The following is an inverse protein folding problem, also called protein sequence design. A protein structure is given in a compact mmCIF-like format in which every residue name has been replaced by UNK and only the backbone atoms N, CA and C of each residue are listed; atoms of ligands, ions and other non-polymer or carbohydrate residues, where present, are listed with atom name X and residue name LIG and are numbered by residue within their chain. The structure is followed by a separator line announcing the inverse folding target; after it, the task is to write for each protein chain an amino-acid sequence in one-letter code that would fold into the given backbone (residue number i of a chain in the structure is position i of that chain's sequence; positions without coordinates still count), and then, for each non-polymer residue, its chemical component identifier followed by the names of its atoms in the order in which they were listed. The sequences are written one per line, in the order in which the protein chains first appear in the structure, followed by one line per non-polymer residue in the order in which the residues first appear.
data_IF_332218074170
#
_entry.id   IF_332218074170
#
_cell.length_a   1.000
_cell.length_b   1.000
_cell.length_c   1.000
_cell.angle_alpha   90.00
_cell.angle_beta   90.00
_cell.angle_gamma   90.00
#
_symmetry.space_group_name_H-M   'P 1'
#
loop_
_entity.id
_entity.type
_entity.pdbx_description
1 polymer ?
#
# COMPACT_ATOMS: atom_id res chain seq x y z
N UNK A 1 -22.31 10.19 15.74
CA UNK A 1 -20.96 11.04 15.87
C UNK A 1 -20.35 10.96 15.27
N UNK A 2 -18.97 12.28 14.79
CA UNK A 2 -18.14 12.58 14.17
C UNK A 2 -16.79 11.83 14.65
N UNK A 3 -15.77 11.17 13.68
CA UNK A 3 -14.83 10.29 13.92
C UNK A 3 -13.98 11.22 12.61
N UNK A 4 -13.20 12.20 13.72
CA UNK A 4 -11.96 13.12 12.65
C UNK A 4 -10.49 12.17 13.03
N UNK A 5 -9.96 12.06 11.80
CA UNK A 5 -8.52 11.59 12.04
C UNK A 5 -7.83 12.95 11.74
N UNK A 6 -6.31 12.64 12.28
CA UNK A 6 -5.58 13.95 11.78
C UNK A 6 -4.08 13.18 11.62
N UNK A 7 -3.51 13.46 10.49
CA UNK A 7 -2.33 12.88 9.83
C UNK A 7 -1.44 14.19 9.80
N UNK A 8 -0.20 14.13 9.55
CA UNK A 8 0.69 14.53 8.67
C UNK A 8 0.17 15.34 7.58
N UNK A 9 0.28 16.27 6.82
CA UNK A 9 0.16 16.89 5.55
C UNK A 9 1.02 16.09 4.53
N UNK A 10 0.66 15.76 3.09
CA UNK A 10 1.36 14.95 2.61
C UNK A 10 0.86 15.75 1.06
N UNK A 11 1.44 16.06 0.31
CA UNK A 11 1.53 17.10 -0.56
C UNK A 11 0.82 16.45 -2.07
N UNK A 12 1.38 15.15 -2.35
CA UNK A 12 0.23 14.81 -3.32
C UNK A 12 0.62 12.91 -3.37
N UNK A 13 0.25 12.24 -4.45
CA UNK A 13 0.31 10.80 -4.39
C UNK A 13 0.86 10.28 -5.07
N UNK A 14 1.53 9.31 -5.29
CA UNK A 14 2.25 8.79 -6.79
C UNK A 14 1.14 8.22 -7.79
N UNK A 15 -0.38 8.29 -7.93
CA UNK A 15 -1.03 8.06 -8.86
C UNK A 15 -0.97 9.60 -9.89
N UNK A 16 -1.02 11.01 -9.04
CA UNK A 16 -0.89 11.83 -9.58
C UNK A 16 0.23 11.91 -10.14
N UNK A 17 1.71 11.79 -9.83
CA UNK A 17 2.65 11.79 -10.22
C UNK A 17 2.89 11.27 -11.27
N UNK A 18 2.23 10.01 -11.35
CA UNK A 18 2.62 8.95 -12.64
C UNK A 18 1.74 9.70 -13.77
N UNK A 19 0.86 9.90 -13.42
CA UNK A 19 -0.27 10.55 -14.83
C UNK A 19 0.43 11.46 -15.15
N UNK A 20 0.87 12.52 -14.56
CA UNK A 20 1.48 13.65 -14.90
C UNK A 20 2.37 14.11 -16.08
N UNK A 21 2.21 13.64 -17.30
CA UNK A 21 3.08 13.54 -18.42
C UNK A 21 4.27 14.92 -18.63
N UNK A 22 3.98 16.09 -17.69
CA UNK A 22 5.00 16.74 -17.52
C UNK A 22 5.85 16.87 -16.74
N UNK A 23 5.97 15.21 -15.67
CA UNK A 23 6.84 14.84 -14.50
C UNK A 23 7.81 14.12 -15.74
N UNK A 24 8.94 13.79 -15.43
CA UNK A 24 10.07 13.24 -15.92
C UNK A 24 10.30 12.00 -14.71
N UNK A 25 9.87 11.32 -14.78
CA UNK A 25 10.36 10.22 -13.61
C UNK A 25 11.50 9.08 -14.03
N UNK A 26 12.66 9.77 -13.48
CA UNK A 26 13.90 9.02 -13.71
C UNK A 26 13.84 8.17 -13.79
N UNK A 27 14.88 6.95 -13.36
CA UNK A 27 15.05 5.68 -13.04
C UNK A 27 15.50 5.55 -11.69
N UNK A 28 16.13 7.27 -11.08
CA UNK A 28 16.56 7.41 -9.87
C UNK A 28 15.48 7.74 -8.71
N UNK A 29 14.21 8.32 -9.04
CA UNK A 29 13.16 8.44 -8.78
C UNK A 29 12.54 7.43 -8.54
N UNK A 30 12.25 6.73 -9.53
CA UNK A 30 11.95 5.32 -9.16
C UNK A 30 11.95 3.94 -8.35
N UNK A 31 13.61 4.34 -8.66
CA UNK A 31 14.34 3.75 -7.06
C UNK A 31 14.23 4.07 -5.78
N UNK A 32 13.98 5.52 -5.55
CA UNK A 32 14.06 6.02 -4.73
C UNK A 32 12.07 5.71 -4.02
N UNK A 33 11.12 5.71 -4.64
CA UNK A 33 10.34 5.26 -4.57
C UNK A 33 9.61 3.99 -4.35
N UNK A 34 10.60 3.34 -5.04
CA UNK A 34 10.28 1.86 -4.71
C UNK A 34 11.55 1.07 -3.01
N UNK A 35 12.33 1.57 -2.95
CA UNK A 35 13.28 1.86 -1.49
C UNK A 35 12.25 2.27 -0.22
N UNK A 36 11.64 3.15 -0.35
CA UNK A 36 10.55 3.73 0.40
C UNK A 36 9.42 3.13 0.45
N UNK A 37 8.73 2.05 -0.46
CA UNK A 37 7.67 1.55 0.12
C UNK A 37 8.33 0.18 -0.08
N UNK A 38 9.08 -0.60 -0.11
CA UNK A 38 9.44 -1.03 0.25
C UNK A 38 10.25 -1.51 1.89
N UNK A 39 10.39 -0.34 2.16
CA UNK A 39 10.83 -0.36 3.78
C UNK A 39 9.73 -0.03 4.58
N UNK A 40 8.43 0.54 3.72
CA UNK A 40 7.83 0.80 4.32
C UNK A 40 6.78 -0.45 5.11
N UNK A 41 6.61 -1.15 3.63
CA UNK A 41 5.99 -2.61 3.97
C UNK A 41 6.77 -3.11 4.71
N UNK A 42 8.45 -4.32 4.90
CA UNK A 42 9.00 -4.49 5.70
C UNK A 42 8.84 -4.06 6.99
N UNK A 43 8.60 -3.28 6.92
CA UNK A 43 8.38 -2.52 8.81
C UNK A 43 6.45 -2.85 9.06
N UNK A 44 5.24 -2.60 8.54
CA UNK A 44 4.21 -3.75 8.43
C UNK A 44 4.15 -5.11 8.21
N UNK A 45 5.07 -5.86 7.62
CA UNK A 45 4.94 -7.26 8.18
C UNK A 45 5.95 -7.64 8.66
N UNK A 46 6.98 -6.96 9.47
CA UNK A 46 7.61 -7.39 10.95
C UNK A 46 6.69 -7.39 12.26
N UNK A 47 5.77 -6.06 12.18
CA UNK A 47 4.74 -6.04 12.61
C UNK A 47 3.52 -6.50 12.65
N UNK A 48 3.40 -7.79 11.80
CA UNK A 48 2.44 -8.62 11.36
C UNK A 48 1.15 -8.20 11.03
N UNK A 49 1.19 -6.93 10.39
CA UNK A 49 0.54 -6.20 9.59
C UNK A 49 0.19 -6.00 8.39
N UNK A 50 -0.73 -7.10 7.38
CA UNK A 50 -0.78 -6.50 5.93
C UNK A 50 -1.29 -5.39 6.08
N UNK A 51 -1.31 -4.99 4.79
CA UNK A 51 -2.20 -3.30 4.50
C UNK A 51 -2.99 -3.71 3.25
N UNK A 52 -3.21 -4.73 2.16
CA UNK A 52 -4.34 -5.34 1.46
C UNK A 52 -5.31 -4.47 0.76
N UNK A 53 -4.58 -2.81 0.39
CA UNK A 53 -4.99 -2.06 -0.61
C UNK A 53 -3.97 -1.29 -1.25
N UNK A 54 -2.57 -1.79 -1.39
CA UNK A 54 -1.81 -1.06 -2.14
C UNK A 54 -1.45 -0.20 -3.62
N UNK A 55 -1.15 0.53 -3.35
CA UNK A 55 -1.77 1.01 -4.80
C UNK A 55 -1.48 2.83 -4.76
N UNK A 56 -0.92 3.02 -5.85
CA UNK A 56 -0.38 4.31 -6.31
C UNK A 56 -1.08 5.81 -5.28
N UNK A 57 -2.37 5.82 -5.32
CA UNK A 57 -2.78 6.44 -4.65
C UNK A 57 -2.65 6.60 -2.86
N UNK A 58 -2.80 5.25 -2.52
CA UNK A 58 -2.41 5.11 -0.89
C UNK A 58 -0.98 5.34 -1.09
N UNK A 59 0.27 5.89 -2.00
CA UNK A 59 1.69 5.82 -0.84
C UNK A 59 1.96 7.59 -1.24
N UNK A 60 1.55 8.47 -0.26
CA UNK A 60 1.49 9.19 -0.27
C UNK A 60 2.92 10.16 -0.39
N UNK A 61 3.14 11.66 -1.07
CA UNK A 61 4.66 12.29 -1.18
C UNK A 61 4.64 13.82 -0.68
N UNK A 62 5.21 13.73 -0.04
CA UNK A 62 5.34 15.41 0.57
C UNK A 62 6.07 16.35 -0.63
N UNK A 63 6.66 17.73 -0.34
CA UNK A 63 7.64 18.47 -0.69
C UNK A 63 9.14 17.99 -0.88
N UNK A 64 9.12 16.91 0.17
CA UNK A 64 10.83 17.05 0.46
C UNK A 64 10.90 15.29 -0.35
N UNK A 65 10.16 15.34 -0.88
CA UNK A 65 10.35 13.71 -1.64
C UNK A 65 10.26 12.53 -0.81
N UNK A 66 9.52 12.68 0.53
CA UNK A 66 9.41 11.20 1.67
C UNK A 66 8.29 10.49 0.99
N UNK A 67 8.55 9.57 0.95
CA UNK A 67 6.91 8.23 0.70
C UNK A 67 6.30 7.87 1.86
N UNK A 68 5.25 7.98 1.99
CA UNK A 68 4.39 7.26 3.46
C UNK A 68 2.98 6.28 2.87
N UNK A 69 3.22 5.40 3.28
CA UNK A 69 2.34 4.49 2.90
C UNK A 69 1.10 4.47 3.94
N UNK A 70 -0.52 4.96 3.46
CA UNK A 70 -1.03 5.53 3.73
C UNK A 70 -2.68 4.50 2.88
N UNK A 71 -3.72 5.28 3.97
CA UNK A 71 -5.42 4.40 4.12
C UNK A 71 -5.02 2.91 4.17
N UNK A 72 -4.92 2.94 5.85
CA UNK A 72 -5.34 1.21 6.64
C UNK A 72 -6.53 0.76 7.26
N UNK A 73 -7.63 1.16 6.04
CA UNK A 73 -9.05 0.83 6.24
C UNK A 73 -9.34 -0.59 5.80
N UNK A 74 -8.72 -0.98 5.06
CA UNK A 74 -8.76 -2.45 4.64
C UNK A 74 -7.00 -3.29 5.26
N UNK A 75 -6.57 -2.66 6.26
CA UNK A 75 -5.39 -3.21 7.22
C UNK A 75 -5.68 -4.68 8.07
N UNK A 76 -4.97 -5.58 8.05
CA UNK A 76 -5.66 -6.44 9.14
C UNK A 76 -4.09 -7.18 9.94
N UNK A 77 -4.32 -7.54 10.86
CA UNK A 77 -2.89 -8.64 11.45
C UNK A 77 -3.26 -9.99 11.01
N UNK A 78 -2.19 -10.77 10.41
CA UNK A 78 -1.99 -11.79 9.48
C UNK A 78 -1.22 -12.84 10.93
N UNK A 79 -1.28 -13.89 10.77
CA UNK A 79 -0.18 -14.89 11.67
C UNK A 79 -1.08 -15.80 12.48
N UNK A 80 -2.44 -15.99 12.26
CA UNK A 80 -3.49 -17.04 13.31
C UNK A 80 -3.73 -18.10 12.08
N UNK A 81 -3.54 -19.02 12.69
CA UNK A 81 -3.83 -20.23 11.18
C UNK A 81 -4.97 -20.35 11.19
N UNK A 82 -6.14 -20.17 12.22
CA UNK A 82 -7.58 -20.16 12.14
C UNK A 82 -8.36 -19.22 11.45
N UNK A 83 -7.41 -18.22 11.41
CA UNK A 83 -8.49 -17.05 10.98
C UNK A 83 -8.74 -16.60 9.69
N UNK A 84 -9.37 -17.34 9.03
CA UNK A 84 -9.76 -17.14 7.62
C UNK A 84 -9.98 -15.29 7.71
N UNK A 85 -9.56 -15.21 5.96
CA UNK A 85 -9.35 -13.96 5.69
C UNK A 85 -10.43 -13.53 4.29
N UNK A 86 -11.13 -12.36 4.39
CA UNK A 86 -11.99 -12.29 3.07
C UNK A 86 -11.27 -12.18 1.78
N UNK A 87 -11.21 -12.43 1.01
CA UNK A 87 -10.43 -12.39 -0.72
C UNK A 87 -11.38 -11.14 -1.42
N UNK A 88 -12.22 -10.32 -0.92
CA UNK A 88 -12.63 -9.27 -1.70
C UNK A 88 -12.46 -7.76 -1.16
N UNK A 89 -11.08 -8.34 -0.87
CA UNK A 89 -10.14 -6.78 -0.34
C UNK A 89 -8.93 -6.29 -1.81
N UNK A 90 -8.13 -5.57 -1.21
CA UNK A 90 -7.56 -4.71 -2.84
C UNK A 90 -8.27 -4.10 -3.76
N UNK A 91 -8.01 -3.34 -4.19
CA UNK A 91 -8.45 -2.50 -5.20
C UNK A 91 -8.07 -3.77 -6.76
N UNK A 92 -8.76 -3.99 -7.63
CA UNK A 92 -8.91 -5.15 -8.95
C UNK A 92 -7.43 -5.15 -9.76
N UNK A 93 -7.06 -4.20 -9.78
CA UNK A 93 -6.40 -3.73 -10.53
C UNK A 93 -4.57 -4.16 -10.07
N UNK A 94 -4.76 -4.04 -9.04
CA UNK A 94 -3.41 -4.28 -8.08
C UNK A 94 -3.53 -5.89 -7.11
N UNK A 95 -4.46 -6.31 -7.34
CA UNK A 95 -4.98 -8.00 -6.81
C UNK A 95 -4.01 -9.10 -7.20
N UNK A 96 -3.48 -9.57 -6.12
CA UNK A 96 -2.90 -10.70 -6.47
C UNK A 96 -3.89 -12.26 -7.05
N UNK A 97 -2.97 -13.20 -7.57
CA UNK A 97 -4.01 -14.13 -8.71
C UNK A 97 -4.22 -15.17 -7.45
N UNK A 98 -4.02 -15.19 -6.26
CA UNK A 98 -4.73 -16.34 -5.58
C UNK A 98 -6.37 -15.57 -4.64
N UNK A 99 -5.56 -14.25 -4.66
CA UNK A 99 -7.28 -13.36 -4.22
C UNK A 99 -8.10 -13.31 -5.31
N UNK A 100 -7.54 -13.32 -6.33
CA UNK A 100 -8.50 -13.31 -7.28
C UNK A 100 -9.33 -14.72 -7.44
N UNK A 101 -8.54 -15.99 -7.56
CA UNK A 101 -9.09 -16.72 -7.39
C UNK A 101 -9.82 -17.45 -5.77
N UNK A 102 -10.27 -16.28 -4.80
CA UNK A 102 -10.80 -16.64 -3.67
C UNK A 102 -10.06 -17.27 -2.28
N UNK A 103 -8.65 -17.51 -2.49
CA UNK A 103 -7.66 -17.22 -1.62
C UNK A 103 -8.55 -16.84 -0.17
N UNK A 104 -8.46 -18.07 0.91
CA UNK A 104 -8.67 -17.08 2.27
C UNK A 104 -7.87 -17.31 3.26
N UNK A 105 -6.70 -18.19 2.94
CA UNK A 105 -5.77 -18.25 3.48
C UNK A 105 -4.65 -17.55 2.14
N UNK A 106 -3.91 -16.68 3.10
CA UNK A 106 -2.93 -15.81 2.26
C UNK A 106 -2.06 -14.65 3.68
N UNK A 107 -0.74 -14.66 2.86
CA UNK A 107 0.23 -13.81 3.62
C UNK A 107 0.49 -12.66 3.23
N UNK A 108 1.97 -12.33 3.48
CA UNK A 108 2.49 -10.66 3.24
C UNK A 108 2.63 -10.91 1.17
N UNK A 109 2.32 -12.19 0.61
CA UNK A 109 2.61 -12.34 -0.80
C UNK A 109 1.57 -11.13 -1.30
N UNK A 110 0.35 -11.17 -0.92
CA UNK A 110 -0.53 -10.13 -1.08
C UNK A 110 0.15 -8.29 -1.55
N UNK A 111 0.51 -8.36 -0.50
CA UNK A 111 1.37 -6.55 -0.50
C UNK A 111 2.49 -6.36 -1.66
N UNK A 112 2.89 -7.82 -1.56
CA UNK A 112 4.34 -7.85 -2.85
C UNK A 112 3.88 -8.07 -4.45
N UNK A 113 2.68 -8.45 -4.62
CA UNK A 113 2.01 -8.69 -6.33
C UNK A 113 1.86 -7.50 -6.72
#
# INVERSE_FOLDING_TARGET
SNVSLVFDFMDTDLEVIIKDNTIILTTANIKAYMIQTLQGLEYLHLNWILHRDLKPNNLLVNASGILKIADFGLAKLYGSPNRLNTHQVVTRWYRSPELLFGAKQYSICVDMW
#
